data_IF_227469569999
#
_entry.id   IF_227469569999
#
_cell.length_a   1.000
_cell.length_b   1.000
_cell.length_c   1.000
_cell.angle_alpha   90.00
_cell.angle_beta   90.00
_cell.angle_gamma   90.00
#
_symmetry.space_group_name_H-M   'P 1'
#
loop_
_entity.id
_entity.type
_entity.pdbx_description
1 polymer ?
#
# COMPACT_ATOMS: atom_id res chain seq x y z
N UNK A 1 0.54 -2.02 -3.08
CA UNK A 1 -0.47 -3.17 -3.32
C UNK A 1 -0.42 -3.58 -1.44
N UNK A 2 -1.51 -4.21 -1.45
CA UNK A 2 -1.42 -4.49 -0.05
C UNK A 2 -0.85 -5.74 0.24
N UNK A 3 -0.55 -6.81 1.36
CA UNK A 3 -0.20 -8.02 1.84
C UNK A 3 1.50 -7.92 0.94
N UNK A 4 1.86 -7.22 0.27
CA UNK A 4 3.19 -7.67 0.31
C UNK A 4 4.28 -7.12 1.42
N UNK A 5 5.38 -8.10 1.70
CA UNK A 5 5.88 -7.93 2.90
C UNK A 5 5.09 -7.91 4.39
N UNK A 6 3.82 -8.78 4.17
CA UNK A 6 2.66 -8.84 5.34
C UNK A 6 1.59 -8.05 5.68
N UNK A 7 2.30 -6.38 5.23
CA UNK A 7 0.90 -5.75 5.27
C UNK A 7 0.43 -4.96 3.85
N UNK A 8 1.65 -4.18 3.16
CA UNK A 8 2.15 -3.35 1.93
C UNK A 8 3.39 -3.45 1.34
N UNK A 9 3.31 -3.35 0.17
CA UNK A 9 4.47 -3.34 -0.47
C UNK A 9 3.65 -1.65 -1.97
N UNK A 10 5.55 -1.67 -2.26
CA UNK A 10 5.13 -0.60 -3.24
C UNK A 10 4.77 -1.27 -4.70
N UNK A 11 4.30 -0.88 -5.49
CA UNK A 11 4.10 -0.90 -7.41
C UNK A 11 5.43 -0.35 -7.48
N UNK A 12 5.88 -0.79 -8.55
CA UNK A 12 7.05 -0.69 -9.63
C UNK A 12 8.19 -0.28 -9.13
N UNK A 13 8.57 -0.54 -8.05
CA UNK A 13 9.68 0.57 -7.44
C UNK A 13 10.86 -0.23 -7.75
N UNK A 14 11.82 1.05 -8.38
CA UNK A 14 13.02 1.36 -8.92
C UNK A 14 12.86 1.20 -10.43
N UNK A 15 11.77 1.71 -10.84
CA UNK A 15 11.26 1.56 -12.49
C UNK A 15 12.01 3.06 -12.47
N UNK A 16 12.23 3.44 -13.93
CA UNK A 16 12.72 4.33 -14.45
C UNK A 16 11.56 5.19 -14.82
N UNK A 17 10.78 6.19 -15.01
CA UNK A 17 9.83 7.47 -15.82
C UNK A 17 8.85 7.00 -16.44
N UNK A 18 10.29 6.18 -17.74
CA UNK A 18 9.73 5.70 -19.14
C UNK A 18 9.04 4.02 -19.08
N UNK A 19 9.02 3.42 -18.04
CA UNK A 19 8.77 2.35 -17.69
C UNK A 19 6.49 2.28 -17.64
N UNK A 20 5.95 1.72 -18.71
CA UNK A 20 4.69 1.47 -18.26
C UNK A 20 4.36 0.58 -16.77
N UNK A 21 4.99 -0.40 -16.61
CA UNK A 21 4.68 -0.90 -15.48
C UNK A 21 4.07 -1.99 -15.75
N UNK A 22 3.38 -2.85 -15.01
CA UNK A 22 2.68 -4.26 -15.28
C UNK A 22 1.23 -4.10 -15.88
N UNK A 23 1.21 -4.34 -17.42
CA UNK A 23 0.29 -4.14 -18.08
C UNK A 23 -0.02 -2.46 -18.22
N UNK A 24 0.62 -1.46 -18.57
CA UNK A 24 0.70 -0.31 -18.44
C UNK A 24 -0.28 0.76 -17.04
N UNK A 25 0.20 -0.06 -16.19
CA UNK A 25 -0.55 0.40 -15.21
C UNK A 25 0.21 2.09 -14.42
N UNK A 26 1.07 1.91 -15.01
CA UNK A 26 2.12 3.34 -13.84
C UNK A 26 1.87 4.78 -15.59
N UNK A 27 1.00 4.20 -16.40
CA UNK A 27 0.29 5.26 -17.28
C UNK A 27 -1.36 5.61 -17.49
N UNK A 28 -1.80 4.61 -16.45
CA UNK A 28 -3.03 5.03 -16.63
C UNK A 28 -4.10 5.52 -14.88
N UNK A 29 -4.62 6.44 -14.97
CA UNK A 29 -5.63 6.46 -13.82
C UNK A 29 -6.57 5.59 -13.34
N UNK A 30 -6.15 4.90 -12.05
CA UNK A 30 -6.48 3.77 -11.59
C UNK A 30 -7.24 4.36 -10.23
N UNK A 31 -8.43 3.08 -9.57
CA UNK A 31 -8.53 3.09 -8.44
C UNK A 31 -7.88 1.88 -7.41
N UNK A 32 -7.11 2.66 -6.70
CA UNK A 32 -6.31 1.62 -5.75
C UNK A 32 -7.01 1.21 -4.30
N UNK A 33 -6.63 0.11 -3.50
CA UNK A 33 -6.62 0.01 -1.59
C UNK A 33 -5.92 0.81 -1.51
N UNK A 34 -4.60 1.27 -1.65
CA UNK A 34 -3.84 2.73 -1.10
C UNK A 34 -3.15 3.55 -1.90
N UNK A 35 -2.86 4.20 -1.51
CA UNK A 35 -1.44 4.87 -2.43
C UNK A 35 -0.45 5.45 -1.43
N UNK A 36 0.46 6.02 -1.45
CA UNK A 36 1.48 6.35 -0.48
C UNK A 36 1.33 7.82 -0.30
N UNK A 37 0.98 8.34 0.92
CA UNK A 37 0.75 9.67 1.53
C UNK A 37 2.08 10.58 1.03
N UNK A 38 3.42 10.35 0.55
CA UNK A 38 4.74 11.34 0.11
C UNK A 38 3.89 12.49 -1.14
N UNK A 39 2.65 12.16 -1.64
CA UNK A 39 1.65 12.61 -2.55
C UNK A 39 0.74 12.76 -2.23
N UNK A 40 -0.38 12.86 -1.56
CA UNK A 40 -1.82 12.97 -1.15
C UNK A 40 -3.08 14.26 -0.61
N UNK A 41 -3.81 14.31 -1.87
CA UNK A 41 -4.72 14.97 -1.71
C UNK A 41 -5.97 14.47 -1.60
N UNK A 42 -7.04 15.50 -0.58
CA UNK A 42 -8.17 14.84 0.53
C UNK A 42 -8.51 15.83 0.61
N UNK A 43 -10.00 15.97 0.54
CA UNK A 43 -10.66 17.03 0.57
C UNK A 43 -10.64 16.69 2.28
N UNK A 44 -10.77 18.22 3.15
CA UNK A 44 -10.36 18.42 4.49
C UNK A 44 -12.00 17.85 5.05
N UNK A 45 -13.19 17.67 4.63
CA UNK A 45 -13.97 17.33 5.25
C UNK A 45 -14.29 15.47 5.26
N UNK A 46 -13.40 15.16 4.17
CA UNK A 46 -13.17 13.42 4.37
C UNK A 46 -12.38 13.21 5.09
N UNK A 47 -10.74 13.45 5.51
CA UNK A 47 -9.95 13.55 5.92
C UNK A 47 -10.53 13.36 7.63
N UNK A 48 -11.22 15.16 7.93
CA UNK A 48 -11.67 15.16 9.57
C UNK A 48 -13.09 13.59 9.58
N UNK A 49 -13.82 13.49 8.75
CA UNK A 49 -14.70 12.21 8.82
C UNK A 49 -14.21 11.01 9.25
N UNK A 50 -12.88 10.81 8.50
CA UNK A 50 -12.57 9.51 8.69
C UNK A 50 -11.25 9.26 10.11
N UNK A 51 -11.45 10.66 10.58
CA UNK A 51 -10.98 10.81 11.97
C UNK A 51 -9.13 10.93 12.03
N UNK A 52 -8.87 11.86 10.26
CA UNK A 52 -7.10 11.74 10.31
C UNK A 52 -6.62 10.87 10.34
N UNK A 53 -4.98 11.27 9.97
CA UNK A 53 -4.13 10.02 10.12
C UNK A 53 -4.09 9.18 12.02
N UNK A 54 -3.97 7.67 12.07
CA UNK A 54 -3.77 7.51 12.89
C UNK A 54 -2.16 6.80 13.76
N UNK A 55 -2.24 8.28 15.11
CA UNK A 55 -1.36 8.28 15.80
C UNK A 55 -0.47 7.12 16.09
N UNK A 56 -1.38 6.06 16.48
CA UNK A 56 -0.28 4.78 16.56
C UNK A 56 0.61 3.70 15.89
N UNK A 57 0.42 4.49 14.37
CA UNK A 57 1.18 3.95 13.22
C UNK A 57 2.05 5.34 13.35
N UNK A 58 3.46 5.76 14.01
CA UNK A 58 4.21 7.07 14.39
C UNK A 58 4.71 6.89 12.53
N UNK A 59 5.53 5.96 12.09
CA UNK A 59 6.29 5.54 11.30
C UNK A 59 5.54 4.99 9.88
N UNK A 60 5.58 3.67 10.03
CA UNK A 60 5.00 3.13 8.63
C UNK A 60 3.41 2.78 8.72
N UNK A 61 3.02 2.66 7.28
CA UNK A 61 1.55 2.06 7.27
C UNK A 61 0.47 3.28 7.64
N UNK A 62 1.23 4.21 8.33
CA UNK A 62 -0.20 4.92 8.62
C UNK A 62 -1.19 5.76 7.01
N UNK A 63 -0.54 6.13 6.16
CA UNK A 63 -1.05 6.02 4.99
C UNK A 63 -2.26 5.07 3.91
N UNK A 64 -1.50 3.67 4.28
CA UNK A 64 -1.82 2.69 4.13
C UNK A 64 -3.56 2.73 4.92
N UNK A 65 -2.84 2.56 6.47
CA UNK A 65 -4.46 2.95 7.05
C UNK A 65 -5.59 3.56 6.85
N UNK A 66 -4.83 5.04 6.95
CA UNK A 66 -5.73 6.04 6.28
C UNK A 66 -6.51 5.60 4.90
N UNK A 67 -6.11 5.23 3.93
CA UNK A 67 -6.46 4.84 2.75
C UNK A 67 -7.41 4.19 2.80
N UNK A 68 -7.22 2.75 3.52
CA UNK A 68 -8.48 1.88 3.96
C UNK A 68 -9.44 2.02 4.52
N UNK A 69 -9.56 3.44 5.61
CA UNK A 69 -10.81 4.07 6.25
C UNK A 69 -11.26 4.75 4.94
N UNK A 70 -10.42 5.57 4.46
CA UNK A 70 -10.94 6.46 3.34
C UNK A 70 -12.32 5.40 2.36
N UNK A 71 -11.96 4.04 2.09
CA UNK A 71 -12.59 3.16 1.53
C UNK A 71 -13.46 2.57 2.20
N UNK A 72 -13.71 2.11 3.42
CA UNK A 72 -14.64 1.75 4.26
C UNK A 72 -15.59 3.10 4.57
N UNK A 73 -15.20 4.04 4.51
CA UNK A 73 -16.15 5.49 4.24
C UNK A 73 -17.10 5.77 2.88
N UNK A 74 -16.48 4.65 1.88
CA UNK A 74 -17.46 4.41 0.69
C UNK A 74 -16.13 5.87 -0.23
N UNK A 75 -15.32 5.94 -0.06
CA UNK A 75 -14.55 6.64 -1.53
C UNK A 75 -13.71 5.64 -2.10
N UNK A 76 -12.98 6.18 -2.93
CA UNK A 76 -11.97 5.80 -3.45
C UNK A 76 -10.54 6.32 -3.64
N UNK A 77 -10.02 5.61 -3.66
CA UNK A 77 -8.32 6.30 -3.46
C UNK A 77 -7.78 6.47 -5.13
N UNK A 78 -7.83 6.75 -5.96
CA UNK A 78 -6.78 7.56 -6.63
C UNK A 78 -5.72 7.73 -6.97
N UNK A 79 -5.01 7.22 -7.84
CA UNK A 79 -3.61 7.20 -8.33
C UNK A 79 -3.78 8.10 -9.59
N UNK A 80 -3.07 8.73 -10.28
CA UNK A 80 -2.53 9.82 -11.48
C UNK A 80 -0.96 9.65 -11.95
N UNK A 81 -0.95 9.63 -13.10
CA UNK A 81 0.25 9.58 -13.79
C UNK A 81 0.59 11.19 -14.01
N UNK A 82 -0.19 12.09 -13.67
CA UNK A 82 0.00 13.06 -14.30
C UNK A 82 0.55 14.31 -12.93
N UNK A 83 0.77 13.57 -12.36
CA UNK A 83 1.01 14.10 -10.94
C UNK A 83 2.54 13.43 -10.65
N UNK A 84 3.37 14.37 -11.17
CA UNK A 84 4.85 13.42 -11.07
C UNK A 84 5.51 14.59 -9.78
N UNK A 85 6.50 14.32 -9.40
CA UNK A 85 7.35 14.50 -8.16
C UNK A 85 8.66 13.38 -7.86
N UNK A 86 9.58 13.84 -7.46
CA UNK A 86 10.75 13.05 -6.80
C UNK A 86 10.08 13.09 -5.07
N UNK A 87 10.24 11.60 -4.71
CA UNK A 87 10.35 11.34 -3.68
C UNK A 87 11.84 10.87 -2.84
N UNK A 88 12.19 11.63 -2.15
CA UNK A 88 13.47 11.44 -1.76
C UNK A 88 13.38 10.74 -0.22
N UNK A 89 12.91 9.11 -0.50
CA UNK A 89 12.52 8.43 0.55
C UNK A 89 13.68 8.23 1.52
N UNK A 90 13.77 8.26 2.76
CA UNK A 90 14.75 8.33 3.93
C UNK A 90 15.52 9.33 3.99
N UNK A 91 15.62 10.43 3.18
CA UNK A 91 16.57 11.27 3.32
C UNK A 91 16.57 12.33 4.96
N UNK A 92 15.80 12.32 5.34
CA UNK A 92 15.42 12.84 6.83
C UNK A 92 15.61 11.87 7.51
N UNK A 93 15.07 10.44 7.66
CA UNK A 93 14.78 9.49 8.73
C UNK A 93 15.95 8.66 8.84
N UNK A 94 16.49 8.33 7.92
CA UNK A 94 17.07 7.10 7.95
C UNK A 94 16.71 6.03 7.27
N UNK A 95 17.45 4.67 7.57
CA UNK A 95 16.95 3.12 7.33
C UNK A 95 16.27 2.54 8.65
N UNK A 96 15.69 1.51 8.63
CA UNK A 96 15.07 1.04 10.01
C UNK A 96 15.85 -0.06 10.72
N UNK A 97 17.44 0.20 11.05
CA UNK A 97 18.83 -0.02 11.00
C UNK A 97 18.80 -0.31 12.81
N UNK A 98 18.55 0.19 13.85
CA UNK A 98 18.28 0.29 14.83
C UNK A 98 17.31 -0.79 15.91
N UNK A 99 17.79 -1.42 16.28
CA UNK A 99 16.76 -2.73 17.49
C UNK A 99 15.68 -1.35 17.67
N UNK A 100 15.68 -0.54 18.33
CA UNK A 100 14.23 0.03 18.70
C UNK A 100 13.09 0.29 17.42
N UNK A 101 14.20 1.00 16.28
CA UNK A 101 12.81 1.07 14.98
C UNK A 101 12.62 -0.05 14.46
N UNK A 102 13.38 -1.25 14.39
CA UNK A 102 12.87 -2.43 14.33
C UNK A 102 11.35 -3.05 15.08
N UNK A 103 11.84 -2.72 16.35
CA UNK A 103 11.07 -3.28 17.45
C UNK A 103 9.61 -2.68 17.32
N UNK A 104 9.52 -1.15 16.81
CA UNK A 104 8.20 0.04 16.21
C UNK A 104 7.84 -0.56 15.09
N UNK A 105 8.51 -1.16 14.32
CA UNK A 105 7.95 -1.75 12.99
C UNK A 105 7.46 -3.22 13.02
N UNK A 106 7.98 -3.79 13.53
CA UNK A 106 7.49 -4.94 14.04
C UNK A 106 5.66 -4.94 14.82
N UNK A 107 6.07 -3.51 15.04
CA UNK A 107 4.88 -3.13 16.32
C UNK A 107 3.31 -2.86 15.49
N UNK A 108 3.84 -2.08 14.57
CA UNK A 108 2.96 -1.54 13.63
C UNK A 108 2.41 -2.03 12.64
N UNK A 109 3.15 -3.51 12.31
CA UNK A 109 3.39 -4.53 11.64
C UNK A 109 1.94 -5.53 12.08
N UNK A 110 1.82 -5.74 13.79
CA UNK A 110 1.39 -6.48 14.23
C UNK A 110 -0.30 -5.45 14.32
N UNK A 111 -0.51 -4.62 14.67
CA UNK A 111 -1.12 -3.30 14.74
C UNK A 111 -1.91 -3.78 13.42
N UNK A 112 -1.55 -3.52 12.24
CA UNK A 112 -2.41 -3.39 10.84
C UNK A 112 -2.83 -4.87 10.65
N UNK A 113 -2.11 -6.15 11.06
CA UNK A 113 -2.60 -7.44 10.46
C UNK A 113 -3.77 -7.44 11.73
N UNK A 114 -3.98 -7.15 13.18
CA UNK A 114 -5.28 -7.06 14.32
C UNK A 114 -5.96 -6.16 13.05
N UNK A 115 -5.98 -5.37 12.84
CA UNK A 115 -6.86 -4.19 12.34
C UNK A 115 -7.63 -4.76 10.95
N UNK A 116 -6.68 -4.97 9.87
CA UNK A 116 -7.10 -5.29 8.54
C UNK A 116 -7.11 -6.52 8.12
N UNK A 117 -6.13 -7.36 8.71
CA UNK A 117 -6.45 -8.80 9.03
C UNK A 117 -6.60 -9.57 7.55
N UNK A 118 -7.73 -10.03 6.97
CA UNK A 118 -8.16 -10.91 5.58
C UNK A 118 -7.86 -9.89 4.07
N UNK A 119 -8.10 -8.50 4.37
CA UNK A 119 -8.36 -7.43 3.62
C UNK A 119 -6.90 -6.98 3.04
N UNK A 120 -5.75 -7.50 4.17
CA UNK A 120 -4.51 -7.49 3.44
C UNK A 120 -3.76 -8.57 2.54
N UNK A 121 -4.36 -9.76 2.73
CA UNK A 121 -4.34 -10.89 1.90
C UNK A 121 -4.75 -10.66 0.30
N UNK A 122 -6.00 -10.19 0.60
CA UNK A 122 -7.26 -10.08 -0.34
C UNK A 122 -7.35 -8.88 -1.15
N UNK A 123 -5.97 -8.08 -1.24
CA UNK A 123 -6.33 -6.84 -1.93
C UNK A 123 -6.92 -6.42 -3.44
N UNK A 124 -8.80 -6.07 -3.36
CA UNK A 124 -9.12 -6.04 -4.49
C UNK A 124 -8.88 -5.38 -5.82
N UNK A 125 -7.83 -4.41 -5.87
CA UNK A 125 -6.94 -3.83 -6.83
C UNK A 125 -5.54 -4.84 -7.20
N UNK A 126 -5.29 -6.52 -6.82
CA UNK A 126 -4.38 -6.83 -6.96
C UNK A 126 -4.82 -8.37 -7.42
N UNK A 127 -4.28 -8.79 -8.97
CA UNK A 127 -4.93 -10.09 -9.24
C UNK A 127 -4.45 -11.05 -7.88
N UNK A 128 -5.43 -12.22 -7.52
CA UNK A 128 -5.41 -13.08 -6.77
C UNK A 128 -4.11 -14.60 -6.90
N UNK A 129 -3.80 -13.78 -8.75
CA UNK A 129 -3.34 -14.91 -9.29
C UNK A 129 -1.70 -14.21 -8.72
N UNK A 130 -1.04 -13.42 -8.57
CA UNK A 130 0.25 -12.88 -8.33
C UNK A 130 0.57 -12.97 -6.73
N UNK A 131 1.90 -13.16 -6.64
CA UNK A 131 2.81 -13.20 -5.41
C UNK A 131 2.12 -12.18 -4.82
N UNK A 132 2.47 -12.25 -3.51
CA UNK A 132 2.12 -11.26 -2.46
C UNK A 132 3.94 -11.36 -1.70
N UNK A 133 5.15 -12.20 -2.18
CA UNK A 133 6.27 -12.60 -1.74
C UNK A 133 7.29 -11.42 -2.29
N UNK A 134 7.22 -11.09 -3.92
CA UNK A 134 7.68 -10.16 -3.92
C UNK A 134 7.13 -9.45 -5.17
N UNK A 135 7.81 -7.69 -5.18
CA UNK A 135 7.19 -6.88 -5.63
C UNK A 135 7.26 -6.21 -7.44
N UNK A 136 7.03 -7.57 -8.30
CA UNK A 136 7.68 -7.54 -8.99
C UNK A 136 5.78 -7.91 -10.37
N UNK A 137 4.83 -8.33 -9.54
CA UNK A 137 3.90 -8.80 -10.63
C UNK A 137 4.19 -10.68 -10.96
N UNK A 138 5.30 -11.22 -10.54
CA UNK A 138 5.34 -12.50 -10.85
C UNK A 138 4.04 -13.29 -10.23
N UNK A 139 3.66 -14.60 -11.12
CA UNK A 139 2.89 -15.20 -10.37
C UNK A 139 2.85 -15.95 -9.05
N UNK A 140 1.90 -16.23 -8.20
CA UNK A 140 2.22 -16.86 -7.08
C UNK A 140 2.12 -18.43 -7.07
N UNK A 141 2.88 -18.83 -6.40
CA UNK A 141 3.51 -20.10 -6.24
C UNK A 141 3.39 -20.94 -4.85
N UNK A 142 2.81 -21.43 -4.88
CA UNK A 142 1.25 -22.35 -4.84
C UNK A 142 0.45 -21.20 -5.19
N UNK A 143 -0.28 -21.37 -6.03
CA UNK A 143 -1.59 -20.16 -6.47
C UNK A 143 -2.37 -19.90 -5.28
N UNK A 144 -2.58 -18.17 -5.31
CA UNK A 144 -2.96 -18.11 -3.90
C UNK A 144 -5.09 -18.18 -3.98
N UNK A 145 -5.49 -18.52 -5.51
CA UNK A 145 -6.79 -18.70 -5.23
C UNK A 145 -6.80 -19.88 -4.96
N UNK A 146 -7.64 -20.41 -4.01
CA UNK A 146 -7.71 -21.53 -3.45
C UNK A 146 -8.73 -22.70 -4.87
N UNK A 147 -7.95 -23.70 -5.91
CA UNK A 147 -8.88 -24.51 -6.54
C UNK A 147 -9.96 -24.72 -5.55
N UNK A 148 -11.10 -24.49 -6.29
CA UNK A 148 -12.53 -25.31 -6.33
C UNK A 148 -12.31 -25.89 -6.75
N UNK A 149 -12.13 -27.41 -6.89
CA UNK A 149 -11.95 -28.42 -7.14
C UNK A 149 -14.11 -28.67 -7.48
N UNK A 150 -14.39 -28.37 -8.53
CA UNK A 150 -15.88 -28.40 -9.24
C UNK A 150 -15.89 -30.53 -9.09
#
# INVERSE_FOLDING_TARGET
VLGIGGVAGHAHKHFSRHQFGYFGRANLIQSFSAVTAACLVIRKEIFQKVGGLDETLKVAFNDIDFCLRVREAGYRNIWTPYAELYHHESSTRGFEDTPEKQARFAKEIRYMKQRWGDLLLNDPAYSPNLTLDDEDFSLAWPPRVGTKVC
#
